data_IF_738807851722
#
_entry.id   IF_738807851722
#
_cell.length_a   1.000
_cell.length_b   1.000
_cell.length_c   1.000
_cell.angle_alpha   90.00
_cell.angle_beta   90.00
_cell.angle_gamma   90.00
#
_symmetry.space_group_name_H-M   'P 1'
#
loop_
_entity.id
_entity.type
_entity.pdbx_description
1 polymer ?
#
# COMPACT_ATOMS: atom_id res chain seq x y z
N UNK A 1 -30.10 -12.57 -14.83
CA UNK A 1 -28.82 -12.28 -14.55
C UNK A 1 -27.95 -13.15 -14.82
N UNK A 2 -26.78 -13.06 -15.73
CA UNK A 2 -25.73 -13.86 -15.91
C UNK A 2 -25.04 -14.14 -14.53
N UNK A 3 -24.70 -15.48 -15.02
CA UNK A 3 -24.17 -15.87 -13.65
C UNK A 3 -22.34 -16.11 -14.17
N UNK A 4 -21.57 -15.28 -13.16
CA UNK A 4 -20.40 -15.11 -13.61
C UNK A 4 -19.62 -16.39 -13.09
N UNK A 5 -18.98 -17.06 -13.73
CA UNK A 5 -18.20 -18.59 -13.45
C UNK A 5 -16.55 -18.10 -12.48
N UNK A 6 -16.25 -19.24 -11.96
CA UNK A 6 -15.27 -18.96 -11.48
C UNK A 6 -13.75 -18.38 -12.68
N UNK A 7 -14.12 -18.89 -13.73
CA UNK A 7 -13.20 -18.93 -14.37
C UNK A 7 -13.22 -17.68 -14.76
N UNK A 8 -14.77 -16.33 -15.06
CA UNK A 8 -15.19 -15.06 -15.71
C UNK A 8 -13.70 -14.24 -14.31
N UNK A 9 -14.09 -14.59 -13.50
CA UNK A 9 -13.35 -14.10 -12.51
C UNK A 9 -11.40 -13.56 -12.55
N UNK A 10 -11.24 -14.92 -12.67
CA UNK A 10 -9.97 -15.12 -12.60
C UNK A 10 -9.43 -14.52 -14.23
N UNK A 11 -9.55 -14.22 -14.90
CA UNK A 11 -9.56 -13.91 -15.56
C UNK A 11 -9.50 -11.91 -15.77
N UNK A 12 -10.79 -11.69 -15.46
CA UNK A 12 -11.44 -10.07 -14.73
C UNK A 12 -10.07 -9.99 -13.79
N UNK A 13 -9.48 -10.36 -13.25
CA UNK A 13 -8.63 -10.29 -11.77
C UNK A 13 -7.04 -10.25 -12.87
N UNK A 14 -6.91 -10.92 -13.72
CA UNK A 14 -5.56 -11.25 -14.53
C UNK A 14 -5.48 -9.81 -15.49
N UNK A 15 -6.96 -9.40 -15.86
CA UNK A 15 -6.55 -8.28 -16.80
C UNK A 15 -6.35 -7.31 -15.67
N UNK A 16 -7.57 -7.19 -14.91
CA UNK A 16 -6.73 -6.48 -13.97
C UNK A 16 -5.34 -5.80 -13.39
N UNK A 17 -4.40 -7.08 -12.98
CA UNK A 17 -3.13 -6.92 -12.95
C UNK A 17 -2.55 -6.41 -14.15
N UNK A 18 -2.58 -7.28 -15.41
CA UNK A 18 -1.83 -6.74 -16.19
C UNK A 18 -2.17 -5.02 -16.56
N UNK A 19 -3.70 -4.28 -16.50
CA UNK A 19 -3.68 -3.11 -16.69
C UNK A 19 -2.74 -2.27 -15.77
N UNK A 20 -3.10 -2.81 -14.35
CA UNK A 20 -2.05 -1.72 -13.05
C UNK A 20 -0.94 -2.34 -13.53
N UNK A 21 0.01 -2.92 -14.10
CA UNK A 21 1.48 -3.17 -14.38
C UNK A 21 2.03 -2.25 -15.37
N UNK A 22 0.85 -2.02 -16.97
CA UNK A 22 1.49 -1.19 -17.79
C UNK A 22 1.00 -0.04 -17.12
N UNK A 23 0.01 0.56 -16.64
CA UNK A 23 -0.43 2.33 -15.85
C UNK A 23 0.71 2.18 -15.13
N UNK A 24 1.36 1.31 -14.11
CA UNK A 24 2.89 1.72 -13.50
C UNK A 24 3.85 1.91 -14.43
N UNK A 25 3.91 1.15 -14.98
CA UNK A 25 5.21 0.92 -16.14
C UNK A 25 5.24 2.66 -16.98
N UNK A 26 3.91 2.93 -17.20
CA UNK A 26 4.30 4.13 -17.95
C UNK A 26 4.19 5.89 -17.23
N UNK A 27 4.34 5.24 -16.05
CA UNK A 27 4.48 6.96 -15.16
C UNK A 27 5.87 6.94 -15.34
N UNK A 28 6.11 8.64 -14.86
CA UNK A 28 7.41 8.79 -14.38
C UNK A 28 7.78 7.65 -12.88
N UNK A 29 9.13 8.00 -13.33
CA UNK A 29 9.69 7.67 -11.88
C UNK A 29 10.23 8.85 -10.91
N UNK A 30 10.06 8.09 -9.66
CA UNK A 30 10.55 9.28 -8.33
C UNK A 30 11.77 8.58 -7.27
N UNK A 31 12.52 9.13 -7.55
CA UNK A 31 13.80 8.71 -6.24
C UNK A 31 13.12 8.70 -4.49
N UNK A 32 13.02 7.32 -3.90
CA UNK A 32 12.82 7.37 -2.75
C UNK A 32 13.71 6.69 -2.05
N UNK A 33 14.04 6.98 -0.37
CA UNK A 33 14.08 6.21 0.44
C UNK A 33 13.23 5.67 1.75
N UNK A 34 13.09 4.48 1.77
CA UNK A 34 11.83 4.18 2.95
C UNK A 34 12.40 3.46 4.00
N UNK A 35 13.08 3.87 5.21
CA UNK A 35 13.28 3.67 6.16
C UNK A 35 12.75 2.64 7.00
N UNK A 36 13.40 1.09 7.50
CA UNK A 36 12.49 0.29 7.78
C UNK A 36 13.55 -0.68 8.57
N UNK A 37 13.32 -1.59 9.46
CA UNK A 37 13.49 -2.90 10.01
C UNK A 37 13.64 -4.08 9.33
N UNK A 38 12.89 -4.23 7.93
CA UNK A 38 12.70 -5.05 7.29
C UNK A 38 13.40 -4.74 5.84
N UNK A 39 14.62 -5.82 4.82
CA UNK A 39 14.57 -5.70 3.64
C UNK A 39 13.99 -5.46 2.62
N UNK A 40 12.39 -5.30 2.51
CA UNK A 40 11.58 -5.19 1.61
C UNK A 40 10.33 -4.61 2.32
N UNK A 41 10.17 -3.20 1.80
CA UNK A 41 8.26 -2.97 2.00
C UNK A 41 7.55 -3.94 0.65
N UNK A 42 6.38 -4.86 1.61
CA UNK A 42 5.87 -5.98 0.51
C UNK A 42 4.37 -4.61 0.84
N UNK A 43 4.00 -4.41 -0.38
CA UNK A 43 2.53 -4.08 -0.51
C UNK A 43 1.47 -4.64 -2.26
N UNK A 44 0.55 -3.83 -2.46
CA UNK A 44 -0.54 -4.26 -3.33
C UNK A 44 -0.94 -3.40 -3.83
N UNK A 45 -1.21 -3.35 -5.31
CA UNK A 45 -2.20 -1.91 -5.89
C UNK A 45 -2.99 -3.34 -6.61
N UNK A 46 -4.36 -3.37 -6.80
CA UNK A 46 -5.04 -4.53 -7.67
C UNK A 46 -4.72 -5.83 -7.73
N UNK A 47 -4.44 -6.44 -6.71
CA UNK A 47 -3.46 -7.79 -7.47
C UNK A 47 -2.20 -7.76 -7.44
N UNK A 48 -1.75 -6.59 -7.78
CA UNK A 48 0.11 -6.63 -8.64
C UNK A 48 0.68 -6.45 -7.15
N UNK A 49 1.20 -7.68 -6.39
CA UNK A 49 2.04 -7.36 -5.43
C UNK A 49 3.53 -6.45 -6.22
N UNK A 50 3.72 -5.64 -4.73
CA UNK A 50 5.00 -4.48 -5.08
C UNK A 50 5.78 -5.36 -4.00
N UNK A 51 7.56 -5.50 -4.56
CA UNK A 51 8.33 -5.90 -3.37
C UNK A 51 9.11 -4.41 -3.37
N UNK A 52 9.75 -3.97 -2.66
CA UNK A 52 10.30 -2.86 -2.82
C UNK A 52 11.52 -2.64 -2.15
N UNK A 53 12.74 -2.68 -2.01
CA UNK A 53 14.27 -2.26 -1.35
C UNK A 53 13.96 -1.26 -0.04
N UNK A 54 14.49 -1.83 0.79
CA UNK A 54 14.48 -0.44 1.97
C UNK A 54 16.18 -0.08 2.54
N UNK A 55 15.94 0.85 3.39
CA UNK A 55 17.24 1.52 3.76
C UNK A 55 18.28 1.54 2.13
N UNK A 56 17.55 1.98 1.03
CA UNK A 56 18.05 2.70 -0.49
C UNK A 56 17.28 3.12 -0.57
N UNK A 57 17.73 4.09 -1.72
CA UNK A 57 17.21 4.86 -2.92
C UNK A 57 16.85 4.05 -3.79
N UNK A 58 15.77 4.67 -3.99
CA UNK A 58 15.12 3.22 -4.91
C UNK A 58 14.20 3.83 -5.88
N UNK A 59 14.11 3.97 -7.64
CA UNK A 59 13.44 4.73 -8.24
C UNK A 59 11.76 4.00 -8.57
N UNK A 60 11.17 4.29 -7.91
CA UNK A 60 9.56 3.89 -7.94
C UNK A 60 8.42 4.64 -9.16
N UNK A 61 7.47 4.33 -9.60
CA UNK A 61 6.22 4.88 -10.26
C UNK A 61 5.91 6.02 -8.71
N UNK A 62 5.72 7.46 -9.40
CA UNK A 62 4.66 8.16 -8.48
C UNK A 62 3.91 7.87 -7.79
N UNK A 63 2.75 7.25 -8.24
CA UNK A 63 1.71 6.48 -7.43
C UNK A 63 1.98 5.63 -5.79
N UNK A 64 3.01 4.80 -6.69
CA UNK A 64 3.36 3.98 -5.73
C UNK A 64 4.24 4.54 -4.65
N UNK A 65 4.93 5.35 -4.96
CA UNK A 65 5.59 6.75 -3.87
C UNK A 65 4.56 7.09 -3.12
N UNK A 66 3.28 7.55 -3.63
CA UNK A 66 2.43 8.48 -3.04
C UNK A 66 1.49 7.44 -1.96
N UNK A 67 1.52 5.88 -2.06
CA UNK A 67 0.54 4.98 -1.85
C UNK A 67 1.32 4.37 -0.50
N UNK A 68 3.29 4.77 -0.08
CA UNK A 68 3.95 4.08 0.82
C UNK A 68 3.70 5.68 1.55
N UNK A 69 4.03 6.64 1.13
CA UNK A 69 3.38 8.38 1.69
C UNK A 69 2.51 7.94 2.62
N UNK A 70 1.41 7.76 1.78
CA UNK A 70 -0.08 7.89 2.60
C UNK A 70 0.06 6.47 3.59
N UNK A 71 0.52 5.35 3.35
CA UNK A 71 0.87 4.20 4.65
C UNK A 71 1.53 5.06 5.85
N UNK A 72 3.08 5.19 5.52
CA UNK A 72 3.84 6.09 6.48
C UNK A 72 3.09 6.98 7.43
N UNK A 73 2.27 8.02 6.47
CA UNK A 73 1.13 9.16 7.25
C UNK A 73 0.42 7.99 7.99
N UNK A 74 -0.51 7.37 7.99
CA UNK A 74 -1.21 6.73 8.92
C UNK A 74 -0.62 5.67 9.79
N UNK A 75 0.26 5.01 9.60
CA UNK A 75 0.90 4.87 10.63
C UNK A 75 1.27 5.99 12.20
N UNK A 76 1.98 6.48 11.33
CA UNK A 76 2.43 8.23 12.67
C UNK A 76 1.33 8.36 12.79
N UNK A 77 0.03 8.45 12.76
CA UNK A 77 -0.99 8.83 12.89
C UNK A 77 -1.73 8.11 13.75
N UNK A 78 -1.73 6.83 13.43
CA UNK A 78 -1.90 5.86 14.53
C UNK A 78 -1.24 5.47 15.77
N UNK A 79 0.10 5.95 15.73
CA UNK A 79 0.86 6.07 16.82
C UNK A 79 0.71 6.56 17.59
N UNK A 80 0.48 7.91 17.13
CA UNK A 80 0.28 9.00 18.01
C UNK A 80 -1.09 9.29 18.49
N UNK A 81 -1.97 8.13 17.95
CA UNK A 81 -3.12 8.25 18.80
C UNK A 81 -3.28 7.18 19.68
N UNK A 82 -3.07 6.34 19.23
CA UNK A 82 -2.21 5.02 20.63
C UNK A 82 -1.97 5.61 22.14
N UNK A 83 -0.81 7.13 22.23
CA UNK A 83 0.00 7.67 22.84
C UNK A 83 -0.60 8.55 23.91
N UNK A 84 -1.75 9.47 22.82
CA UNK A 84 -2.60 9.86 23.12
C UNK A 84 -3.91 8.76 24.55
N UNK A 85 -3.97 7.92 24.10
CA UNK A 85 -4.56 6.84 24.83
C UNK A 85 -4.71 6.56 25.92
N UNK A 86 -3.03 6.35 25.61
CA UNK A 86 -2.45 5.49 26.71
C UNK A 86 -2.14 6.52 28.11
N UNK A 87 -2.01 7.49 27.75
CA UNK A 87 -1.57 8.80 28.52
C UNK A 87 -3.13 9.24 29.16
N UNK A 88 -4.15 8.43 29.20
CA UNK A 88 -5.11 8.73 30.02
C UNK A 88 -6.09 9.20 28.87
N UNK A 89 -6.36 9.33 27.73
CA UNK A 89 -7.21 9.90 26.35
C UNK A 89 -8.35 9.47 26.98
N UNK A 90 -9.90 9.98 26.47
CA UNK A 90 -10.56 9.32 26.52
C UNK A 90 -11.19 8.15 26.68
N UNK A 91 -11.26 6.83 27.58
CA UNK A 91 -12.07 6.07 27.97
C UNK A 91 -13.04 5.85 27.33
N UNK A 92 -12.89 4.91 26.60
CA UNK A 92 -14.86 4.32 25.93
C UNK A 92 -15.58 3.46 26.82
N UNK A 93 -16.27 4.52 27.77
CA UNK A 93 -17.32 4.20 28.44
C UNK A 93 -18.12 2.85 28.33
N UNK A 94 -17.62 1.64 28.40
CA UNK A 94 -18.04 0.78 28.50
C UNK A 94 -20.08 0.65 29.23
N UNK A 95 -20.49 1.18 28.23
CA UNK A 95 -22.18 1.15 28.34
C UNK A 95 -22.43 -0.28 29.16
#
# INVERSE_FOLDING_TARGET
MKKLTEHDFDKEHKDLINETQQALAAQPKVRIFIPSDRDVWEGSINGLTLLIKTNEYVSVPEDVATLIGNNTKVLRDSAKAMEKFNDGGPKVATL
#
